data_IF_613465839913
#
_entry.id   IF_613465839913
#
_cell.length_a   1.000
_cell.length_b   1.000
_cell.length_c   1.000
_cell.angle_alpha   90.00
_cell.angle_beta   90.00
_cell.angle_gamma   90.00
#
_symmetry.space_group_name_H-M   'P 1'
#
loop_
_entity.id
_entity.type
_entity.pdbx_description
1 polymer ?
#
# COMPACT_ATOMS: atom_id res chain seq x y z
N UNK A 1 16.17 13.29 13.89
CA UNK A 1 14.64 13.60 13.16
C UNK A 1 14.35 12.26 12.98
N UNK A 2 13.23 11.99 13.90
CA UNK A 2 12.90 10.52 13.68
C UNK A 2 11.76 10.15 12.91
N UNK A 3 11.47 9.48 11.88
CA UNK A 3 10.55 8.97 11.12
C UNK A 3 9.32 7.85 11.36
N UNK A 4 8.38 7.76 11.50
CA UNK A 4 7.40 7.00 11.84
C UNK A 4 6.46 6.77 10.79
N UNK A 5 6.71 5.16 10.31
CA UNK A 5 6.23 5.12 9.05
C UNK A 5 4.75 4.24 9.62
N UNK A 6 3.37 4.67 9.35
CA UNK A 6 2.34 3.92 9.39
C UNK A 6 1.51 3.43 7.86
N UNK A 7 1.07 1.65 8.02
CA UNK A 7 0.60 1.84 7.11
C UNK A 7 -0.61 1.24 7.18
N UNK A 8 -1.81 1.44 6.69
CA UNK A 8 -3.50 1.44 7.11
C UNK A 8 -3.02 -0.14 5.84
N UNK A 9 -3.93 -0.72 5.91
CA UNK A 9 -4.63 -1.91 5.49
C UNK A 9 -5.94 -1.28 4.50
N UNK A 10 -5.80 -1.43 3.10
CA UNK A 10 -6.83 -0.96 2.30
C UNK A 10 -7.98 -1.05 2.27
N UNK A 11 -8.64 -2.26 2.99
CA UNK A 11 -9.76 -2.94 3.17
C UNK A 11 -10.44 -2.03 4.79
N UNK A 12 -9.63 -1.40 5.07
CA UNK A 12 -10.33 -0.33 6.93
C UNK A 12 -10.77 0.77 5.88
N UNK A 13 -10.31 1.20 4.96
CA UNK A 13 -10.88 2.48 4.22
C UNK A 13 -11.73 2.46 3.20
N UNK A 14 -11.56 1.54 2.31
CA UNK A 14 -12.40 0.95 1.58
C UNK A 14 -12.47 -0.50 1.46
N UNK A 15 -13.73 -1.15 2.06
CA UNK A 15 -13.86 -2.74 2.09
C UNK A 15 -14.05 -3.21 0.54
N UNK A 16 -13.50 -4.65 0.34
CA UNK A 16 -13.18 -5.01 -0.99
C UNK A 16 -14.34 -5.70 -1.27
N UNK A 17 -15.79 -5.94 -0.76
CA UNK A 17 -16.69 -6.35 -1.15
C UNK A 17 -17.94 -5.01 -0.97
N UNK A 18 -17.81 -4.08 -0.93
CA UNK A 18 -18.34 -2.54 -1.21
C UNK A 18 -17.61 -1.98 -1.54
N UNK A 19 -18.74 -0.92 -2.73
CA UNK A 19 -18.42 0.18 -3.59
C UNK A 19 -18.25 1.41 -2.76
N UNK A 20 -18.32 1.45 -0.97
CA UNK A 20 -18.06 2.72 -0.50
C UNK A 20 -16.67 2.70 0.18
N UNK A 21 -16.49 4.11 0.96
CA UNK A 21 -15.85 4.14 1.96
C UNK A 21 -16.40 4.05 3.02
N UNK A 22 -15.20 3.71 3.87
CA UNK A 22 -15.87 3.93 5.35
C UNK A 22 -15.93 5.18 6.30
N UNK A 23 -16.06 5.61 5.64
CA UNK A 23 -15.83 7.21 6.72
C UNK A 23 -15.71 7.51 8.18
N UNK A 24 -16.52 6.43 8.70
CA UNK A 24 -16.27 7.12 10.24
C UNK A 24 -14.85 6.66 10.52
N UNK A 25 -14.50 4.87 9.81
CA UNK A 25 -13.23 5.00 10.13
C UNK A 25 -11.78 6.10 9.40
N UNK A 26 -12.13 6.51 8.59
CA UNK A 26 -11.76 7.76 8.15
C UNK A 26 -11.24 8.50 9.14
N UNK A 27 -12.57 9.58 9.62
CA UNK A 27 -13.09 10.30 10.58
C UNK A 27 -11.91 10.25 11.69
N UNK A 28 -12.05 8.93 12.38
CA UNK A 28 -11.68 8.58 13.49
C UNK A 28 -9.76 8.00 13.74
N UNK A 29 -9.48 7.59 12.61
CA UNK A 29 -7.84 7.52 11.79
C UNK A 29 -7.27 9.27 11.86
N UNK A 30 -8.06 10.05 10.93
CA UNK A 30 -7.54 11.59 11.12
C UNK A 30 -7.36 11.67 12.67
N UNK A 31 -8.36 11.74 13.28
CA UNK A 31 -8.67 12.40 14.51
C UNK A 31 -7.47 11.43 15.44
N UNK A 32 -6.81 10.39 15.83
CA UNK A 32 -5.72 9.87 16.25
C UNK A 32 -4.35 10.36 16.17
N UNK A 33 -4.40 10.44 14.46
CA UNK A 33 -2.91 11.04 13.60
C UNK A 33 -3.08 12.26 14.05
N UNK A 34 -3.92 13.20 14.17
CA UNK A 34 -3.76 14.99 14.58
C UNK A 34 -3.50 14.76 16.26
N UNK A 35 -4.27 13.32 16.90
CA UNK A 35 -3.71 13.49 18.04
C UNK A 35 -2.24 13.39 18.95
N UNK A 36 -1.86 12.40 17.38
CA UNK A 36 -0.44 11.53 17.56
C UNK A 36 0.45 13.57 17.48
N UNK A 37 0.49 13.60 16.21
CA UNK A 37 1.32 14.20 15.75
C UNK A 37 0.80 16.00 17.23
N UNK A 38 -0.06 16.21 17.88
CA UNK A 38 -0.15 17.12 18.54
C UNK A 38 1.04 16.64 20.10
N UNK A 39 0.65 15.57 20.36
CA UNK A 39 1.62 14.94 21.42
C UNK A 39 2.92 14.77 21.07
N UNK A 40 3.24 14.56 19.97
CA UNK A 40 5.08 14.30 19.36
C UNK A 40 5.04 15.00 17.93
N UNK A 41 5.49 16.71 18.22
CA UNK A 41 5.42 17.69 17.55
C UNK A 41 6.82 17.54 16.68
N UNK A 42 8.07 16.89 17.49
CA UNK A 42 9.32 16.42 17.00
C UNK A 42 9.66 15.15 16.08
N UNK A 43 8.25 14.16 15.68
CA UNK A 43 7.94 13.09 15.31
C UNK A 43 7.52 13.55 14.07
N UNK A 44 7.97 12.75 12.88
CA UNK A 44 7.36 13.12 11.33
C UNK A 44 6.42 11.82 10.77
N UNK A 45 5.54 12.26 10.89
CA UNK A 45 4.50 10.80 10.26
C UNK A 45 4.61 10.66 9.03
N UNK A 46 4.56 9.20 8.40
CA UNK A 46 4.76 9.18 7.15
C UNK A 46 3.16 8.25 6.59
N UNK A 47 2.28 8.30 6.90
CA UNK A 47 1.05 7.81 6.11
C UNK A 47 1.14 6.60 4.78
N UNK A 48 1.13 5.19 4.77
CA UNK A 48 0.74 5.00 3.47
C UNK A 48 -0.85 4.08 4.01
N UNK A 49 -1.50 3.78 2.47
CA UNK A 49 -2.53 3.19 2.56
C UNK A 49 -2.78 2.56 1.48
N UNK A 50 -3.25 1.03 1.68
CA UNK A 50 -4.15 -0.07 0.91
C UNK A 50 -4.94 0.89 -0.28
N UNK A 51 -5.07 0.58 -1.52
CA UNK A 51 -6.03 0.87 -2.69
C UNK A 51 -7.94 0.57 -2.07
N UNK A 52 -7.88 -0.68 -0.93
CA UNK A 52 -9.01 -1.23 -0.65
C UNK A 52 -9.65 -1.54 -2.44
N UNK A 53 -11.07 -1.50 -2.44
CA UNK A 53 -11.41 -1.85 -3.45
C UNK A 53 -10.90 -1.25 -4.86
N UNK A 54 -11.02 0.60 -4.80
CA UNK A 54 -10.09 1.65 -5.35
C UNK A 54 -9.48 1.03 -6.23
N UNK A 55 -8.56 0.40 -5.81
CA UNK A 55 -7.07 -0.17 -6.39
C UNK A 55 -7.43 -1.72 -6.78
N UNK A 56 -7.53 -2.81 -5.89
CA UNK A 56 -8.38 -4.07 -5.98
C UNK A 56 -9.00 -4.20 -7.39
N UNK A 57 -10.28 -4.16 -7.27
CA UNK A 57 -11.24 -3.85 -8.68
C UNK A 57 -10.79 -4.00 -10.16
N UNK A 58 -9.90 -2.50 -10.49
CA UNK A 58 -9.28 -2.55 -11.49
C UNK A 58 -8.37 -3.39 -11.52
N UNK A 59 -7.33 -3.43 -10.77
CA UNK A 59 -5.87 -4.33 -10.71
C UNK A 59 -6.33 -5.83 -10.66
N UNK A 60 -8.16 -5.99 -10.84
CA UNK A 60 -8.87 -7.82 -10.89
C UNK A 60 -8.73 -7.15 -12.60
N UNK A 61 -9.74 -6.31 -12.68
CA UNK A 61 -10.21 -5.98 -14.08
C UNK A 61 -9.44 -6.27 -15.12
N UNK A 62 -8.74 -5.63 -14.97
CA UNK A 62 -7.47 -5.51 -16.21
C UNK A 62 -6.41 -6.45 -16.04
N UNK A 63 -6.70 -7.28 -14.98
CA UNK A 63 -4.98 -8.02 -14.89
C UNK A 63 -3.88 -7.50 -14.80
N UNK A 64 -3.60 -6.05 -13.95
CA UNK A 64 -2.44 -5.41 -13.52
C UNK A 64 -1.77 -5.79 -12.69
N UNK A 65 -1.70 -6.74 -11.79
CA UNK A 65 -0.80 -7.50 -10.98
C UNK A 65 -0.35 -8.39 -12.09
N UNK A 66 -0.89 -9.12 -12.94
CA UNK A 66 -0.26 -10.21 -13.78
C UNK A 66 0.48 -9.44 -14.95
N UNK A 67 -0.01 -8.23 -15.22
CA UNK A 67 0.97 -7.58 -16.05
C UNK A 67 2.56 -7.15 -15.87
N UNK A 68 2.20 -6.59 -14.53
CA UNK A 68 3.27 -6.23 -13.71
C UNK A 68 4.61 -7.32 -13.41
N UNK A 69 3.51 -8.25 -13.06
CA UNK A 69 4.58 -9.83 -12.87
C UNK A 69 5.23 -10.23 -14.09
N UNK A 70 4.31 -10.01 -15.03
CA UNK A 70 5.24 -10.36 -16.52
C UNK A 70 5.89 -9.34 -17.08
N UNK A 71 6.03 -8.09 -16.58
CA UNK A 71 6.97 -7.31 -16.85
C UNK A 71 8.37 -7.31 -15.62
N UNK A 72 8.11 -7.51 -14.59
CA UNK A 72 9.36 -7.73 -13.50
C UNK A 72 9.53 -8.94 -13.98
N UNK A 73 9.42 -10.19 -14.15
CA UNK A 73 9.83 -11.43 -14.66
C UNK A 73 10.98 -11.21 -16.14
N UNK A 74 9.97 -10.44 -16.97
CA UNK A 74 10.70 -10.48 -18.11
C UNK A 74 12.30 -9.21 -17.90
N UNK A 75 12.27 -8.44 -17.17
CA UNK A 75 13.19 -8.10 -16.60
C UNK A 75 14.19 -8.51 -15.75
N UNK A 76 13.96 -9.57 -15.10
CA UNK A 76 14.44 -10.26 -14.12
C UNK A 76 15.30 -11.00 -14.98
N UNK A 77 14.43 -12.27 -16.19
CA UNK A 77 15.31 -12.82 -17.18
C UNK A 77 16.09 -12.02 -17.52
N UNK A 78 16.43 -10.68 -17.93
CA UNK A 78 16.80 -10.04 -18.93
C UNK A 78 18.35 -9.66 -17.97
N UNK A 79 18.11 -9.47 -16.85
CA UNK A 79 18.98 -9.73 -15.90
C UNK A 79 19.88 -10.77 -15.21
N UNK A 80 18.84 -11.62 -15.22
CA UNK A 80 19.42 -13.34 -14.62
C UNK A 80 20.63 -13.61 -15.50
N UNK A 81 20.09 -13.26 -17.15
CA UNK A 81 21.14 -14.08 -18.42
C UNK A 81 22.44 -13.13 -18.08
N UNK A 82 22.27 -12.37 -17.18
CA UNK A 82 23.39 -10.76 -17.23
C UNK A 82 24.36 -10.95 -15.72
N UNK A 83 23.78 -11.45 -14.76
CA UNK A 83 24.33 -12.10 -13.50
C UNK A 83 23.55 -12.78 -12.47
N UNK A 84 23.07 -14.25 -12.58
CA UNK A 84 22.42 -15.47 -11.92
C UNK A 84 23.29 -15.74 -10.41
N UNK A 85 22.01 -15.07 -9.63
CA UNK A 85 22.08 -16.21 -7.98
C UNK A 85 20.65 -15.70 -8.11
N UNK A 86 19.40 -16.42 -7.97
CA UNK A 86 18.46 -15.93 -7.13
C UNK A 86 18.18 -17.16 -5.67
N UNK A 87 18.30 -16.22 -4.56
CA UNK A 87 17.72 -17.00 -3.36
C UNK A 87 16.29 -16.77 -3.37
N UNK A 88 16.02 -18.09 -2.73
CA UNK A 88 14.43 -18.28 -2.86
C UNK A 88 14.05 -18.12 -1.21
N UNK A 89 13.43 -17.39 -0.23
CA UNK A 89 13.27 -17.42 0.84
C UNK A 89 11.91 -18.28 1.13
#
# INVERSE_FOLDING_TARGET
MNIRILKIGGSLLAPKDTSTLDENFMQNCASQLAQFQHIHPDKQLVLLHGGGWVGHRPAKEYGIAHAVRREIFAILEEKAESSCTTIRV
#
